data_IF_785378298815
#
_entry.id   IF_785378298815
#
_cell.length_a   1.000
_cell.length_b   1.000
_cell.length_c   1.000
_cell.angle_alpha   90.00
_cell.angle_beta   90.00
_cell.angle_gamma   90.00
#
_symmetry.space_group_name_H-M   'P 1'
#
loop_
_entity.id
_entity.type
_entity.pdbx_description
1 polymer ?
#
# COMPACT_ATOMS: atom_id res chain seq x y z
N UNK A 1 -17.37 13.22 -10.15
CA UNK A 1 -16.63 12.24 -9.16
C UNK A 1 -15.37 12.83 -8.24
N UNK A 2 -15.56 13.27 -7.15
CA UNK A 2 -14.91 13.56 -6.37
C UNK A 2 -13.50 13.56 -6.06
N UNK A 3 -12.51 14.03 -6.13
CA UNK A 3 -10.95 14.14 -5.80
C UNK A 3 -10.89 12.87 -4.14
N UNK A 4 -12.08 13.66 -3.91
CA UNK A 4 -11.99 12.96 -2.23
C UNK A 4 -12.33 11.56 -2.21
N UNK A 5 -12.97 11.04 -3.75
CA UNK A 5 -13.61 9.62 -3.56
C UNK A 5 -12.07 8.58 -3.49
N UNK A 6 -11.02 9.11 -4.85
CA UNK A 6 -10.14 8.74 -5.08
C UNK A 6 -9.13 8.60 -4.09
N UNK A 7 -8.96 9.55 -3.48
CA UNK A 7 -7.96 9.60 -2.20
C UNK A 7 -8.51 8.61 -1.23
N UNK A 8 -9.62 8.24 -0.92
CA UNK A 8 -10.54 7.18 -0.06
C UNK A 8 -10.01 5.99 -0.57
N UNK A 9 -10.19 5.73 -1.82
CA UNK A 9 -9.67 4.27 -2.58
C UNK A 9 -8.44 3.85 -2.37
N UNK A 10 -7.48 5.29 -3.03
CA UNK A 10 -5.77 5.10 -2.58
C UNK A 10 -5.98 4.87 -1.28
N UNK A 11 -6.18 5.26 -0.22
CA UNK A 11 -6.14 4.61 1.60
C UNK A 11 -6.49 3.87 2.00
N UNK A 12 -7.65 3.21 1.30
CA UNK A 12 -7.94 1.69 1.80
C UNK A 12 -6.92 0.83 0.77
N UNK A 13 -6.52 0.90 -0.26
CA UNK A 13 -5.32 0.12 -0.94
C UNK A 13 -4.21 0.56 -0.80
N UNK A 14 -3.95 1.31 0.55
CA UNK A 14 -2.53 1.38 0.94
C UNK A 14 -2.57 0.56 2.31
N UNK A 15 -3.76 0.31 3.07
CA UNK A 15 -4.08 -0.14 3.98
C UNK A 15 -4.07 -2.23 4.04
N UNK A 16 -4.48 -1.98 2.86
CA UNK A 16 -4.62 -3.61 2.49
C UNK A 16 -3.25 -3.99 1.90
N UNK A 17 -2.13 -3.33 1.33
CA UNK A 17 -0.99 -3.27 1.00
C UNK A 17 -0.53 -3.59 2.22
N UNK A 18 -0.44 -3.10 3.31
CA UNK A 18 0.33 -2.80 4.93
C UNK A 18 -0.15 -4.52 5.14
N UNK A 19 -1.32 -4.54 5.36
CA UNK A 19 -2.05 -5.61 5.88
C UNK A 19 -1.22 -7.40 5.21
N UNK A 20 -1.20 -6.98 3.87
CA UNK A 20 -0.52 -7.99 2.99
C UNK A 20 0.84 -7.97 3.47
N UNK A 21 1.62 -6.95 3.59
CA UNK A 21 2.91 -6.61 4.09
C UNK A 21 3.63 -8.02 4.97
N UNK A 22 2.16 -7.66 6.18
CA UNK A 22 2.41 -8.29 7.40
C UNK A 22 1.65 -9.40 7.58
N UNK A 23 0.86 -9.94 6.64
CA UNK A 23 0.88 -11.45 6.14
C UNK A 23 1.86 -12.32 5.75
N UNK A 24 2.32 -11.70 4.72
CA UNK A 24 3.36 -12.18 4.07
C UNK A 24 4.92 -12.71 4.87
N UNK A 25 5.17 -11.63 5.43
CA UNK A 25 6.35 -11.33 7.00
C UNK A 25 6.35 -12.53 7.89
N UNK A 26 4.84 -12.87 8.32
CA UNK A 26 4.37 -13.76 9.52
C UNK A 26 4.56 -15.02 8.80
N UNK A 27 4.09 -15.71 7.47
CA UNK A 27 4.61 -17.01 6.95
C UNK A 27 5.54 -17.37 6.81
N UNK A 28 5.85 -19.04 7.41
CA UNK A 28 7.15 -19.20 7.70
C UNK A 28 7.42 -19.35 6.01
N UNK A 29 8.66 -19.09 5.50
CA UNK A 29 9.17 -18.94 4.39
C UNK A 29 8.69 -17.89 3.70
N UNK A 30 8.86 -16.84 4.02
CA UNK A 30 7.99 -15.46 3.67
C UNK A 30 8.86 -15.28 2.58
N UNK A 31 8.49 -15.10 1.19
CA UNK A 31 9.53 -14.17 0.02
C UNK A 31 9.57 -13.00 0.34
N UNK A 32 11.08 -12.84 0.94
CA UNK A 32 11.70 -11.24 0.79
C UNK A 32 11.50 -10.33 -0.15
N UNK A 33 11.39 -11.02 -1.89
CA UNK A 33 11.09 -10.12 -2.85
C UNK A 33 9.29 -9.93 -3.16
N UNK A 34 8.65 -10.55 -2.81
CA UNK A 34 7.44 -10.41 -2.59
C UNK A 34 6.94 -9.34 -1.56
N UNK A 35 7.67 -9.21 -0.50
CA UNK A 35 7.42 -8.85 0.97
C UNK A 35 8.17 -6.84 -0.01
N UNK A 36 9.40 -7.16 -0.56
CA UNK A 36 10.40 -6.46 -0.94
C UNK A 36 9.56 -5.26 -2.03
N UNK A 37 8.47 -6.24 -2.85
CA UNK A 37 7.66 -5.47 -4.26
C UNK A 37 6.26 -5.05 -3.12
N UNK A 38 5.42 -5.51 -2.61
CA UNK A 38 4.16 -4.88 -1.51
C UNK A 38 5.26 -3.88 -1.31
N UNK A 39 6.43 -3.60 -0.31
CA UNK A 39 6.82 -2.71 0.27
C UNK A 39 6.74 -1.07 -0.62
N UNK A 40 7.45 -1.61 -2.07
CA UNK A 40 7.28 -0.52 -3.04
C UNK A 40 6.09 -0.14 -3.51
N UNK A 41 5.03 -0.88 -3.77
CA UNK A 41 4.05 -0.50 -3.95
C UNK A 41 3.29 0.73 -2.94
N UNK A 42 3.57 0.42 -1.61
CA UNK A 42 3.24 1.05 -0.49
C UNK A 42 3.83 2.31 -0.56
N UNK A 43 4.79 2.29 -1.05
CA UNK A 43 5.42 3.69 -1.17
C UNK A 43 4.74 4.85 -2.15
N UNK A 44 4.39 3.78 -3.13
CA UNK A 44 4.04 4.26 -4.46
C UNK A 44 2.89 5.00 -4.02
N UNK A 45 1.50 4.18 -2.87
CA UNK A 45 0.77 4.76 -2.96
C UNK A 45 0.72 6.01 -1.81
N UNK A 46 1.38 5.61 -0.79
CA UNK A 46 1.67 6.93 0.02
C UNK A 46 2.33 8.42 -0.71
N UNK A 47 3.20 8.43 -1.39
CA UNK A 47 3.52 9.50 -2.51
C UNK A 47 1.81 9.69 -3.61
N UNK A 48 1.38 9.18 -4.01
CA UNK A 48 0.33 9.28 -4.54
C UNK A 48 -0.86 10.32 -3.85
N UNK A 49 -0.95 9.60 -2.49
CA UNK A 49 -1.86 10.38 -1.75
C UNK A 49 -1.20 11.65 -1.06
N UNK A 50 -0.27 11.56 -0.70
CA UNK A 50 0.40 13.21 -0.34
C UNK A 50 0.44 13.89 -1.04
N UNK A 51 0.65 13.84 -2.59
CA UNK A 51 0.50 14.45 -4.30
C UNK A 51 -0.91 15.09 -3.76
N UNK A 52 -1.73 14.33 -3.97
CA UNK A 52 -3.48 14.46 -4.11
C UNK A 52 -3.66 15.14 -3.02
N UNK A 53 -3.33 15.10 -1.67
CA UNK A 53 -4.02 15.64 -0.51
C UNK A 53 -3.11 17.18 -0.11
N UNK A 54 -2.28 17.42 -1.10
CA UNK A 54 -1.79 19.07 -1.09
C UNK A 54 -2.37 19.96 -1.53
#
# INVERSE_FOLDING_TARGET
>A
MSLSAHLNELKKKHENLSNAVEKELRAPGADTLKVAELKKQKLRLKEEITRLSV
#
